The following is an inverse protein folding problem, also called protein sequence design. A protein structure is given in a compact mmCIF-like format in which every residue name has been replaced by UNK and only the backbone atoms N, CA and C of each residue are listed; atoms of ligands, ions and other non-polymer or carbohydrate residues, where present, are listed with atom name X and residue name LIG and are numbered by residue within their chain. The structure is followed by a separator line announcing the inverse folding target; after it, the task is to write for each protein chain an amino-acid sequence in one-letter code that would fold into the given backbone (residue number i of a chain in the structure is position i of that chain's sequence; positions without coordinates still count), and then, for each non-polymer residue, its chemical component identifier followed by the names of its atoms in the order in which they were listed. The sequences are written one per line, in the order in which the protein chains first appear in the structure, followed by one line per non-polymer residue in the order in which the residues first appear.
data_IF_037462102228
#
_entry.id   IF_037462102228
#
_cell.length_a   1.000
_cell.length_b   1.000
_cell.length_c   1.000
_cell.angle_alpha   90.00
_cell.angle_beta   90.00
_cell.angle_gamma   90.00
#
_symmetry.space_group_name_H-M   'P 1'
#
loop_
_entity.id
_entity.type
_entity.pdbx_description
1 polymer ?
#
# COMPACT_ATOMS: atom_id res chain seq x y z
N UNK A 1 22.29 -64.06 14.49
CA UNK A 1 20.96 -63.78 14.83
C UNK A 1 20.50 -62.06 14.29
N UNK A 2 19.60 -61.90 14.04
CA UNK A 2 19.24 -60.40 13.17
C UNK A 2 19.27 -59.42 14.22
N UNK A 3 19.77 -58.23 13.52
CA UNK A 3 19.95 -56.89 13.72
C UNK A 3 19.62 -56.12 12.45
N UNK A 4 18.66 -55.46 12.27
CA UNK A 4 18.52 -54.35 11.00
C UNK A 4 18.71 -53.27 11.00
N UNK A 5 18.94 -52.70 10.78
CA UNK A 5 19.63 -51.25 10.46
C UNK A 5 18.48 -50.53 9.91
N UNK A 6 18.26 -49.46 10.71
CA UNK A 6 16.99 -48.46 10.33
C UNK A 6 17.38 -47.03 9.87
N UNK A 7 17.45 -47.07 8.87
CA UNK A 7 17.50 -46.02 7.92
C UNK A 7 17.52 -44.86 8.22
N UNK A 8 18.23 -43.35 7.97
CA UNK A 8 17.91 -41.94 8.26
C UNK A 8 17.02 -41.74 7.32
N UNK A 9 16.07 -41.19 7.13
CA UNK A 9 15.27 -40.64 6.34
C UNK A 9 15.52 -39.30 6.09
N UNK A 10 16.45 -38.81 5.38
CA UNK A 10 16.35 -37.35 4.38
C UNK A 10 15.54 -36.92 4.43
N UNK A 11 14.90 -36.25 5.24
CA UNK A 11 13.46 -34.92 4.93
C UNK A 11 13.69 -34.35 3.44
N UNK A 12 13.29 -34.38 2.63
CA UNK A 12 13.09 -33.68 1.45
C UNK A 12 13.01 -32.38 1.71
N UNK A 13 13.01 -31.09 1.02
CA UNK A 13 12.73 -29.73 1.62
C UNK A 13 10.85 -29.76 0.92
N UNK A 14 10.36 -29.22 2.05
CA UNK A 14 8.96 -28.46 1.82
C UNK A 14 8.81 -27.66 0.76
N UNK A 15 8.59 -27.69 -0.59
CA UNK A 15 7.89 -26.81 -1.58
C UNK A 15 7.05 -26.27 -0.72
N UNK A 16 7.47 -24.65 -0.67
CA UNK A 16 6.07 -23.98 -0.97
C UNK A 16 5.52 -23.76 -1.79
N UNK A 17 4.55 -24.85 -1.97
CA UNK A 17 3.31 -24.42 -2.93
C UNK A 17 2.70 -23.91 -2.58
N UNK A 18 2.09 -22.49 -3.29
CA UNK A 18 0.96 -21.89 -3.27
C UNK A 18 0.33 -20.64 -2.14
N UNK A 19 1.52 -19.58 -2.72
CA UNK A 19 1.19 -18.55 -1.57
C UNK A 19 0.14 -17.99 -1.81
N UNK A 20 -1.41 -17.97 -1.77
CA UNK A 20 -2.22 -17.21 -2.19
C UNK A 20 -2.24 -15.97 -1.28
N UNK A 21 -1.44 -15.20 -1.89
CA UNK A 21 -1.44 -13.91 -1.78
C UNK A 21 -3.07 -12.81 -1.60
N UNK A 22 -3.86 -13.61 -0.75
CA UNK A 22 -4.88 -12.77 -0.56
C UNK A 22 -4.38 -11.32 0.32
N UNK A 23 -4.74 -10.44 -0.28
CA UNK A 23 -4.69 -9.06 0.59
C UNK A 23 -6.31 -9.12 1.06
N UNK A 24 -6.17 -9.95 2.25
CA UNK A 24 -7.34 -9.55 3.67
C UNK A 24 -7.23 -8.67 4.69
N UNK A 25 -7.50 -7.69 4.13
CA UNK A 25 -7.67 -6.52 4.90
C UNK A 25 -8.55 -6.86 5.98
N UNK A 26 -8.24 -6.96 7.66
CA UNK A 26 -9.05 -7.00 8.54
C UNK A 26 -10.52 -6.51 9.20
N UNK A 27 -11.35 -7.51 9.08
CA UNK A 27 -12.88 -7.37 8.62
C UNK A 27 -12.57 -6.29 9.87
N UNK A 28 -13.40 -5.06 9.39
CA UNK A 28 -14.10 -3.97 10.62
C UNK A 28 -15.08 -4.38 11.13
N UNK A 29 -15.24 -4.62 12.29
CA UNK A 29 -16.31 -4.38 13.12
C UNK A 29 -16.95 -3.59 13.49
N UNK A 30 -17.97 -3.39 12.32
CA UNK A 30 -18.71 -2.25 12.17
C UNK A 30 -19.94 -2.69 12.76
N UNK A 31 -20.59 -2.11 14.08
CA UNK A 31 -21.99 -2.77 14.30
C UNK A 31 -22.59 -1.43 14.94
N UNK A 32 -23.63 -1.13 13.57
CA UNK A 32 -24.57 -0.33 13.72
C UNK A 32 -25.09 0.11 15.07
N UNK A 33 -25.04 0.76 16.10
CA UNK A 33 -25.48 0.85 17.20
C UNK A 33 -27.33 1.18 16.83
N UNK A 34 -28.48 0.72 17.96
CA UNK A 34 -29.88 1.05 17.36
C UNK A 34 -30.05 2.30 17.43
N UNK A 35 -31.08 2.86 16.65
CA UNK A 35 -31.66 3.90 16.16
C UNK A 35 -33.34 3.45 17.17
N UNK A 36 -33.11 4.35 18.70
CA UNK A 36 -34.27 4.46 19.36
C UNK A 36 -35.80 5.44 18.57
N UNK A 37 -36.80 5.00 18.12
CA UNK A 37 -37.64 5.79 17.46
C UNK A 37 -38.21 7.27 19.37
N UNK A 38 -38.27 8.30 19.18
CA UNK A 38 -38.77 9.42 19.81
C UNK A 38 -39.70 9.97 18.82
N UNK A 39 -41.40 10.03 19.54
CA UNK A 39 -42.17 10.89 19.07
C UNK A 39 -42.23 11.93 19.74
N UNK A 40 -42.09 13.15 18.49
CA UNK A 40 -42.93 14.38 19.27
C UNK A 40 -43.30 15.28 18.16
N UNK A 41 -44.56 15.83 18.01
CA UNK A 41 -45.43 16.54 17.69
C UNK A 41 -45.70 17.66 16.61
N UNK A 42 -46.80 17.29 15.59
CA UNK A 42 -46.78 17.77 14.55
C UNK A 42 -47.12 19.31 15.27
N UNK A 43 -47.08 20.55 14.70
CA UNK A 43 -47.50 21.71 13.75
C UNK A 43 -46.71 23.09 13.96
N UNK A 44 -46.01 23.24 13.06
CA UNK A 44 -45.71 24.41 12.75
C UNK A 44 -44.60 24.33 11.52
N UNK A 45 -44.65 23.98 10.54
CA UNK A 45 -44.04 22.90 9.91
C UNK A 45 -43.85 23.27 8.31
N UNK A 46 -44.71 24.46 7.89
CA UNK A 46 -44.74 24.84 6.45
C UNK A 46 -43.64 25.66 5.99
N UNK A 47 -43.21 26.34 6.73
CA UNK A 47 -42.37 27.41 5.91
C UNK A 47 -40.98 27.36 6.14
N UNK A 48 -40.83 26.64 7.33
CA UNK A 48 -39.36 26.17 7.72
C UNK A 48 -38.96 24.75 7.28
N UNK A 49 -39.78 23.76 5.98
CA UNK A 49 -39.47 23.03 5.67
C UNK A 49 -38.52 23.02 4.03
N UNK A 50 -39.25 24.30 3.56
CA UNK A 50 -38.21 24.87 2.06
C UNK A 50 -36.79 25.30 2.44
N UNK A 51 -36.61 25.67 3.68
CA UNK A 51 -35.43 26.37 3.85
C UNK A 51 -34.85 25.32 4.12
N UNK A 52 -35.18 24.10 4.93
CA UNK A 52 -34.54 23.56 4.90
C UNK A 52 -33.93 22.22 4.17
N UNK A 53 -34.95 22.22 3.06
CA UNK A 53 -34.66 21.15 1.45
C UNK A 53 -33.70 21.71 0.77
N UNK A 54 -33.99 23.11 1.04
CA UNK A 54 -32.87 23.55 -0.12
C UNK A 54 -31.54 23.83 0.64
N UNK A 55 -31.39 24.16 1.79
CA UNK A 55 -30.10 23.82 2.91
C UNK A 55 -29.21 22.41 2.68
N UNK A 56 -30.46 21.48 3.03
CA UNK A 56 -30.37 19.89 2.97
C UNK A 56 -29.38 19.65 2.37
N UNK A 57 -30.29 19.84 0.09
CA UNK A 57 -29.66 19.75 -1.17
C UNK A 57 -28.14 20.30 -1.10
N UNK A 58 -28.21 21.70 -0.85
CA UNK A 58 -26.78 22.18 -0.37
C UNK A 58 -25.59 21.40 -0.18
N UNK A 59 -25.90 21.01 1.40
CA UNK A 59 -25.18 20.10 2.31
C UNK A 59 -25.15 18.74 1.41
N UNK A 60 -25.96 18.49 1.03
CA UNK A 60 -25.42 16.77 0.04
C UNK A 60 -24.71 17.58 -0.87
N UNK A 61 -24.89 18.07 -1.43
CA UNK A 61 -24.15 18.12 -3.02
C UNK A 61 -22.64 18.48 -2.40
N UNK A 62 -22.44 19.24 -1.35
CA UNK A 62 -21.14 19.66 -1.18
C UNK A 62 -20.64 18.59 0.06
N UNK A 63 -21.01 17.82 0.43
CA UNK A 63 -20.55 16.36 0.89
C UNK A 63 -20.34 15.61 -0.26
N UNK A 64 -21.29 15.39 -1.33
CA UNK A 64 -20.76 14.51 -2.59
C UNK A 64 -19.87 15.15 -3.55
N UNK A 65 -19.47 16.71 -3.72
CA UNK A 65 -18.44 16.97 -4.22
C UNK A 65 -16.66 16.78 -3.10
N UNK A 66 -17.37 17.12 -1.98
CA UNK A 66 -16.22 16.77 -0.80
C UNK A 66 -15.84 15.57 -0.73
N UNK A 67 -16.05 14.14 -1.44
CA UNK A 67 -16.03 12.76 -1.59
C UNK A 67 -14.79 12.57 -1.90
N UNK A 68 -13.84 13.03 -1.40
CA UNK A 68 -12.17 12.78 -1.69
C UNK A 68 -12.18 11.00 -2.40
N UNK A 69 -12.08 11.16 -3.59
CA UNK A 69 -11.89 9.93 -4.12
C UNK A 69 -10.08 9.69 -4.61
N UNK A 70 -9.78 8.72 -4.05
CA UNK A 70 -8.12 8.45 -4.25
C UNK A 70 -7.58 8.56 -5.85
N UNK A 71 -6.52 9.45 -5.95
CA UNK A 71 -6.42 9.73 -7.94
C UNK A 71 -6.21 8.14 -7.97
N UNK A 72 -6.58 7.78 -9.24
CA UNK A 72 -6.61 6.75 -10.10
C UNK A 72 -5.12 7.28 -11.30
N UNK A 73 -4.38 6.02 -11.67
CA UNK A 73 -2.74 6.16 -12.35
C UNK A 73 -3.72 6.28 -13.91
N UNK A 74 -3.07 7.25 -14.85
CA UNK A 74 -3.58 7.95 -15.85
C UNK A 74 -2.86 6.53 -16.68
N UNK A 75 -3.04 6.71 -18.00
CA UNK A 75 -2.99 5.77 -18.54
C UNK A 75 -1.66 5.86 -19.18
N UNK A 76 -1.30 7.22 -19.06
CA UNK A 76 0.25 7.80 -19.27
C UNK A 76 1.17 7.46 -18.25
N UNK A 77 0.53 7.19 -16.78
CA UNK A 77 1.29 6.94 -15.89
C UNK A 77 1.62 5.11 -15.72
N UNK A 78 0.89 4.64 -17.04
CA UNK A 78 1.59 2.94 -16.74
C UNK A 78 3.00 2.47 -17.24
N UNK A 79 3.70 3.15 -18.08
CA UNK A 79 5.09 3.30 -17.76
C UNK A 79 5.45 1.79 -18.09
N UNK A 80 6.94 1.64 -18.00
CA UNK A 80 7.42 0.48 -17.62
C UNK A 80 7.25 0.17 -16.09
N UNK A 81 7.47 -1.31 -15.78
CA UNK A 81 7.27 -2.32 -14.76
C UNK A 81 8.99 -2.64 -14.16
N UNK A 82 10.01 -2.27 -14.78
CA UNK A 82 11.29 -2.12 -14.23
C UNK A 82 12.41 -0.98 -15.34
N UNK A 83 13.29 -0.74 -15.26
CA UNK A 83 13.96 0.12 -15.58
C UNK A 83 14.96 -0.47 -17.15
N UNK A 84 14.96 0.29 -17.80
CA UNK A 84 15.53 0.63 -19.24
C UNK A 84 17.44 -0.25 -19.02
N UNK A 85 17.88 -0.17 -18.57
CA UNK A 85 19.28 -0.88 -17.35
C UNK A 85 19.33 -0.98 -16.31
N UNK A 86 20.14 -2.03 -15.60
CA UNK A 86 20.43 -1.95 -14.61
C UNK A 86 21.18 -1.07 -13.63
N UNK A 87 20.65 -0.60 -12.86
CA UNK A 87 20.68 0.97 -12.26
C UNK A 87 22.00 0.22 -11.14
N UNK A 88 22.74 1.00 -9.85
CA UNK A 88 23.47 0.87 -8.75
C UNK A 88 22.55 -0.48 -8.01
N UNK A 89 23.16 -0.68 -6.82
CA UNK A 89 22.79 -1.26 -6.13
C UNK A 89 23.95 -1.20 -4.39
N UNK A 90 22.88 -1.52 -3.43
CA UNK A 90 23.37 -0.91 -2.11
C UNK A 90 23.65 -2.41 -1.03
N UNK A 91 24.10 -2.61 0.01
CA UNK A 91 24.49 -3.58 0.83
C UNK A 91 22.92 -3.41 1.82
N UNK A 92 22.97 -4.27 2.31
CA UNK A 92 21.37 -4.56 3.33
C UNK A 92 21.68 -4.07 4.45
N UNK A 93 20.80 -2.90 4.50
CA UNK A 93 20.35 -2.10 5.63
C UNK A 93 18.77 -2.15 6.06
N UNK A 94 18.30 -1.95 6.93
CA UNK A 94 16.81 -2.09 6.94
C UNK A 94 15.99 -0.33 6.75
N UNK A 95 14.95 -0.64 6.46
CA UNK A 95 14.23 1.47 6.09
C UNK A 95 13.98 1.24 7.63
N UNK A 96 13.59 2.86 7.36
CA UNK A 96 13.58 3.41 8.50
C UNK A 96 12.28 4.58 8.13
N UNK A 97 12.64 5.33 6.39
CA UNK A 97 11.78 6.14 6.40
C UNK A 97 11.66 6.20 5.31
N UNK A 98 10.18 6.59 4.68
CA UNK A 98 9.97 6.92 2.97
C UNK A 98 9.42 8.04 2.63
N UNK A 99 10.67 8.80 2.08
CA UNK A 99 9.75 10.19 1.70
C UNK A 99 9.33 10.29 -0.30
N UNK A 100 8.15 10.55 -0.24
CA UNK A 100 7.30 10.91 -1.94
C UNK A 100 6.98 12.44 -1.98
N UNK A 101 8.02 13.32 -2.25
CA UNK A 101 7.57 14.53 -1.95
C UNK A 101 6.59 14.98 -3.32
N UNK A 102 6.63 14.43 -4.46
CA UNK A 102 5.23 14.87 -5.47
C UNK A 102 4.27 14.68 -4.91
N UNK A 103 3.67 13.24 -3.76
CA UNK A 103 2.27 13.41 -3.57
C UNK A 103 2.34 13.37 -1.88
N UNK A 104 3.74 14.36 -0.78
CA UNK A 104 3.31 14.84 -0.17
C UNK A 104 3.71 14.08 1.03
N UNK A 105 4.11 12.67 0.65
CA UNK A 105 4.50 11.35 1.85
C UNK A 105 5.69 11.38 2.48
N UNK A 106 5.05 10.82 3.97
CA UNK A 106 6.87 11.46 4.89
C UNK A 106 6.33 10.22 6.02
N UNK A 107 6.40 9.48 5.83
CA UNK A 107 6.24 7.85 6.76
C UNK A 107 7.60 7.30 7.17
N UNK A 108 7.18 6.85 8.71
CA UNK A 108 8.32 5.87 9.21
C UNK A 108 7.59 4.79 8.63
N UNK A 109 8.60 3.78 8.77
CA UNK A 109 8.50 2.44 8.12
C UNK A 109 8.03 1.18 9.39
N UNK A 110 7.10 0.43 9.57
CA UNK A 110 6.69 -0.22 10.50
C UNK A 110 7.29 -1.52 9.37
N UNK A 111 7.88 -2.50 10.31
CA UNK A 111 8.44 -3.82 9.77
C UNK A 111 7.45 -5.02 9.94
N UNK A 112 6.37 -5.27 8.75
CA UNK A 112 5.81 -6.15 8.68
C UNK A 112 6.02 -7.32 8.17
N UNK A 113 5.40 -8.58 8.81
CA UNK A 113 5.34 -9.51 7.78
C UNK A 113 4.26 -10.39 7.45
N UNK A 114 3.67 -11.62 7.84
CA UNK A 114 2.85 -12.57 7.28
C UNK A 114 2.17 -12.87 8.73
N UNK A 115 0.36 -12.52 8.76
CA UNK A 115 -0.66 -13.02 9.85
C UNK A 115 -0.21 -14.81 9.60
N UNK A 116 -0.88 -15.39 10.40
CA UNK A 116 -1.02 -17.03 10.87
C UNK A 116 -1.47 -17.72 9.72
N UNK A 117 -2.55 -17.16 8.76
CA UNK A 117 -3.09 -17.49 8.10
C UNK A 117 -2.24 -17.22 6.70
N UNK A 118 -0.95 -16.96 6.55
CA UNK A 118 -0.05 -16.16 4.93
C UNK A 118 -0.67 -14.84 5.02
N UNK A 119 -1.67 -14.54 5.13
CA UNK A 119 -1.95 -13.34 4.39
C UNK A 119 -0.66 -12.18 4.99
N UNK A 120 -0.28 -11.03 4.03
CA UNK A 120 0.66 -9.88 4.60
C UNK A 120 -0.04 -9.44 5.35
N UNK A 121 0.48 -8.81 6.58
CA UNK A 121 0.32 -7.70 7.59
C UNK A 121 0.41 -6.71 6.33
N UNK A 122 -0.91 -5.79 7.27
CA UNK A 122 -0.80 -4.56 6.98
C UNK A 122 -0.73 -3.23 8.32
N UNK A 123 -0.99 -2.44 7.96
CA UNK A 123 -0.51 -1.35 9.27
C UNK A 123 -1.95 -1.22 9.88
N UNK A 124 -2.54 -1.43 11.46
CA UNK A 124 -3.33 -1.32 11.82
C UNK A 124 -4.15 0.53 11.48
N UNK A 125 -5.57 0.28 11.02
CA UNK A 125 -6.30 1.12 10.34
C UNK A 125 -6.97 2.27 11.46
N UNK A 126 -6.84 1.97 13.08
CA UNK A 126 -6.95 2.87 13.84
C UNK A 126 -6.05 3.09 14.22
N UNK A 127 -4.10 3.02 14.17
CA UNK A 127 -3.20 3.20 14.93
C UNK A 127 -2.48 4.05 14.44
N UNK A 128 -2.64 2.92 12.99
CA UNK A 128 -1.10 3.76 12.24
C UNK A 128 -1.68 3.32 10.50
N UNK A 129 -2.70 4.35 10.20
CA UNK A 129 -2.99 4.14 9.20
C UNK A 129 -2.35 5.04 8.40
N UNK A 130 -1.51 5.94 8.78
CA UNK A 130 -0.33 7.45 8.49
C UNK A 130 0.84 6.79 7.82
N UNK A 131 0.83 5.65 8.46
CA UNK A 131 2.39 4.75 8.52
C UNK A 131 2.38 3.25 7.26
N UNK A 132 3.18 3.79 6.49
CA UNK A 132 3.75 2.23 5.93
C UNK A 132 4.68 1.59 6.37
N UNK A 133 4.38 0.44 5.67
CA UNK A 133 5.49 -0.90 5.92
C UNK A 133 5.93 -1.38 5.19
N UNK A 134 7.25 -1.75 5.82
CA UNK A 134 8.27 -2.76 4.38
C UNK A 134 7.76 -4.00 4.85
N UNK A 135 7.22 -4.64 3.85
CA UNK A 135 7.42 -6.24 3.78
C UNK A 135 8.64 -7.13 4.33
N UNK A 136 8.91 -7.43 5.42
CA UNK A 136 10.14 -7.30 6.18
C UNK A 136 10.69 -8.59 5.41
N UNK A 137 10.07 -9.84 4.50
CA UNK A 137 10.61 -10.86 3.63
C UNK A 137 11.13 -10.37 2.16
N UNK A 138 10.38 -9.15 2.13
CA UNK A 138 10.95 -8.77 0.76
C UNK A 138 12.43 -8.19 0.91
N UNK A 139 13.16 -7.73 -0.55
CA UNK A 139 14.82 -7.25 -0.54
C UNK A 139 14.62 -6.10 0.46
N UNK A 140 16.01 -5.56 1.45
CA UNK A 140 15.59 -4.42 1.28
C UNK A 140 15.75 -3.12 0.59
N UNK A 141 15.43 -2.15 0.95
CA UNK A 141 15.46 -0.98 -0.56
C UNK A 141 16.88 -0.85 -0.87
N UNK A 142 17.22 -0.67 -1.82
CA UNK A 142 18.71 -0.48 -2.60
C UNK A 142 19.61 -1.92 -2.81
N UNK A 143 19.03 -3.02 -2.33
CA UNK A 143 19.18 -4.40 -2.38
C UNK A 143 18.90 -4.95 -4.18
N UNK A 144 19.49 -5.90 -4.18
CA UNK A 144 18.69 -6.55 -5.84
C UNK A 144 17.86 -7.52 -5.42
N UNK A 145 16.69 -7.34 -6.35
CA UNK A 145 15.20 -7.91 -5.38
C UNK A 145 14.45 -6.80 -5.64
N UNK A 146 13.10 -7.04 -4.99
CA UNK A 146 12.05 -6.37 -4.77
C UNK A 146 12.02 -5.72 -3.63
N UNK A 147 12.13 -4.60 -3.12
CA UNK A 147 11.57 -4.22 -2.05
C UNK A 147 10.28 -3.86 -2.10
N UNK A 148 9.14 -4.12 -0.83
CA UNK A 148 7.80 -4.14 -0.84
C UNK A 148 7.70 -3.42 0.32
N UNK A 149 7.12 -2.13 -0.42
CA UNK A 149 5.96 -1.28 0.98
C UNK A 149 4.71 -0.70 0.50
N UNK A 150 3.95 -1.08 1.89
CA UNK A 150 2.30 -1.20 1.61
C UNK A 150 1.72 -0.03 2.55
N UNK A 151 0.54 0.47 2.21
CA UNK A 151 0.05 1.70 3.16
C UNK A 151 -1.57 1.74 2.66
N UNK A 152 -2.25 2.02 3.91
CA UNK A 152 -3.47 2.52 3.71
C UNK A 152 -3.99 3.63 2.45
N UNK A 153 -4.93 3.43 1.82
CA UNK A 153 -5.49 4.17 1.25
C UNK A 153 -6.17 5.34 1.22
N UNK A 154 -6.90 5.00 2.72
CA UNK A 154 -7.59 5.67 3.37
C UNK A 154 -8.00 4.91 4.75
N UNK A 155 -8.76 5.44 5.67
CA UNK A 155 -9.40 4.93 7.12
C UNK A 155 -10.88 5.70 7.16
N UNK A 156 -10.95 5.12 8.42
CA UNK A 156 -12.55 5.98 8.82
C UNK A 156 -12.28 7.75 9.21
N UNK A 157 -11.06 7.96 9.20
CA UNK A 157 -10.52 9.38 9.32
C UNK A 157 -10.24 9.95 8.55
N UNK A 158 -10.17 9.47 6.91
CA UNK A 158 -10.48 10.25 6.08
C UNK A 158 -8.81 9.52 4.87
N UNK A 159 -8.40 9.53 4.13
CA UNK A 159 -7.08 9.92 3.49
C UNK A 159 -5.73 9.21 4.88
N UNK A 160 -5.66 8.07 4.11
CA UNK A 160 -4.57 7.63 4.61
C UNK A 160 -2.87 7.42 3.88
N UNK A 161 -1.97 7.55 4.74
CA UNK A 161 -0.46 7.65 4.19
C UNK A 161 -0.48 7.38 2.37
N UNK A 162 -0.99 6.41 1.73
CA UNK A 162 -0.82 5.95 0.40
C UNK A 162 -1.74 6.73 -0.95
N UNK A 163 -3.09 7.50 0.39
CA UNK A 163 -4.43 7.69 -0.64
C UNK A 163 -3.88 8.64 -2.15
N UNK A 164 -2.65 9.28 -2.07
CA UNK A 164 -2.26 9.84 -3.47
C UNK A 164 -1.77 9.28 -4.24
N UNK A 165 -1.43 7.93 -3.79
CA UNK A 165 0.01 6.75 -4.59
C UNK A 165 -0.36 6.64 -5.77
N UNK A 166 -1.75 6.77 -6.54
CA UNK A 166 -2.12 6.99 -7.85
C UNK A 166 -1.75 7.66 -8.97
N UNK A 167 -1.39 9.06 -8.03
CA UNK A 167 -1.27 10.79 -8.83
C UNK A 167 0.26 10.07 -9.16
N UNK A 168 1.46 9.37 -8.67
CA UNK A 168 2.52 9.81 -9.23
C UNK A 168 2.72 8.98 -10.75
N UNK A 169 3.90 9.83 -11.11
CA UNK A 169 4.04 9.35 -12.57
C UNK A 169 5.50 8.75 -12.52
N UNK A 170 5.81 8.13 -13.91
CA UNK A 170 7.79 7.92 -14.21
C UNK A 170 8.04 9.60 -14.48
N UNK A 171 8.98 9.12 -14.09
CA UNK A 171 10.36 10.05 -12.86
C UNK A 171 10.14 10.92 -11.65
N UNK A 172 8.88 10.56 -10.84
CA UNK A 172 8.70 11.18 -10.03
C UNK A 172 9.89 10.40 -9.20
N UNK A 173 10.37 10.66 -7.67
CA UNK A 173 11.71 9.96 -7.09
C UNK A 173 10.77 9.90 -5.19
N UNK A 174 11.55 8.66 -5.33
CA UNK A 174 11.03 8.05 -4.06
C UNK A 174 12.27 7.85 -3.17
N UNK A 175 12.40 8.58 -2.29
CA UNK A 175 13.37 8.39 -1.24
C UNK A 175 13.19 7.35 0.10
N UNK A 176 14.02 6.61 0.65
CA UNK A 176 13.83 5.77 1.99
C UNK A 176 15.36 5.63 2.17
N UNK A 177 15.22 6.21 3.42
CA UNK A 177 15.91 6.35 4.61
C UNK A 177 16.03 4.65 4.79
N UNK A 178 17.55 4.28 5.39
CA UNK A 178 18.02 3.17 5.65
C UNK A 178 18.92 3.60 6.82
N UNK A 179 18.94 2.11 7.80
CA UNK A 179 19.39 2.65 9.60
C UNK A 179 20.98 2.24 9.28
N UNK A 180 21.46 2.36 8.14
CA UNK A 180 22.85 3.17 8.37
C UNK A 180 22.94 4.59 7.90
N UNK A 181 21.86 5.08 7.69
CA UNK A 181 21.92 6.36 7.51
C UNK A 181 21.96 6.98 6.10
N UNK A 182 21.99 6.05 5.43
CA UNK A 182 22.02 6.31 3.49
C UNK A 182 20.89 6.11 3.59
N UNK A 183 20.00 7.13 2.38
CA UNK A 183 18.68 7.11 1.77
C UNK A 183 19.45 6.94 0.34
N UNK A 184 18.54 5.81 -0.09
CA UNK A 184 18.37 5.07 -1.32
C UNK A 184 16.92 6.00 -2.33
N UNK A 185 17.68 6.70 -3.27
CA UNK A 185 16.32 7.21 -4.11
C UNK A 185 16.12 6.62 -5.42
N UNK A 186 14.94 6.06 -5.52
CA UNK A 186 14.18 5.31 -6.40
C UNK A 186 13.57 6.55 -7.37
N UNK A 187 13.56 6.33 -9.03
CA UNK A 187 12.36 6.52 -9.70
C UNK A 187 11.69 5.87 -9.85
N UNK A 188 10.41 6.47 -10.13
CA UNK A 188 9.08 5.77 -11.01
C UNK A 188 9.51 5.43 -11.73
N UNK A 189 9.00 4.47 -12.46
CA UNK A 189 9.20 3.94 -13.56
C UNK A 189 7.70 3.65 -13.81
N UNK A 190 6.93 3.18 -13.83
CA UNK A 190 5.24 2.93 -13.82
C UNK A 190 4.57 3.06 -13.17
N UNK A 191 3.30 3.17 -13.04
CA UNK A 191 2.02 3.08 -12.00
C UNK A 191 0.65 2.24 -12.47
N UNK A 192 0.60 1.64 -12.23
CA UNK A 192 -0.78 0.25 -12.37
C UNK A 192 -1.56 0.01 -11.84
N UNK A 193 -2.67 -0.32 -11.71
CA UNK A 193 -4.27 -0.66 -10.80
C UNK A 193 -4.61 -2.05 -11.66
N UNK A 194 -4.38 -2.82 -10.47
CA UNK A 194 -4.85 -4.41 -10.96
C UNK A 194 -6.07 -4.91 -10.09
N UNK A 195 -7.21 -5.04 -11.01
CA UNK A 195 -8.06 -6.32 -9.94
C UNK A 195 -7.24 -7.32 -9.08
N UNK A 196 -7.89 -7.52 -7.52
CA UNK A 196 -7.48 -8.16 -6.47
C UNK A 196 -7.86 -9.45 -7.12
N UNK A 197 -8.60 -9.60 -7.58
CA UNK A 197 -9.27 -11.24 -8.43
C UNK A 197 -7.99 -11.85 -9.37
N UNK A 198 -7.17 -10.49 -10.05
CA UNK A 198 -5.89 -10.79 -11.37
C UNK A 198 -5.03 -10.06 -10.69
N UNK A 199 -4.89 -9.86 -9.77
CA UNK A 199 -3.37 -9.38 -9.22
C UNK A 199 -1.99 -10.14 -9.53
N UNK A 200 -1.14 -9.69 -10.30
CA UNK A 200 0.08 -10.25 -10.14
C UNK A 200 0.87 -10.68 -9.32
N UNK A 201 0.03 -11.43 -8.50
CA UNK A 201 1.22 -11.24 -7.49
C UNK A 201 2.82 -12.10 -7.38
N UNK A 202 3.02 -13.27 -8.02
CA UNK A 202 3.87 -13.34 -8.34
C UNK A 202 5.01 -12.70 -9.56
N UNK A 203 4.75 -11.51 -9.95
CA UNK A 203 5.27 -10.52 -10.63
C UNK A 203 6.08 -9.50 -9.85
N UNK A 204 4.98 -8.92 -8.53
CA UNK A 204 5.30 -8.29 -7.59
C UNK A 204 5.80 -8.32 -7.01
N UNK A 205 5.66 -9.38 -6.14
CA UNK A 205 6.42 -10.11 -5.05
C UNK A 205 7.60 -10.89 -5.17
N UNK A 206 8.21 -11.51 -6.50
CA UNK A 206 8.90 -12.05 -6.87
C UNK A 206 10.73 -11.51 -7.11
N UNK A 207 11.50 -11.57 -6.34
CA UNK A 207 12.77 -11.39 -7.45
C UNK A 207 13.05 -10.62 -8.31
N UNK A 208 13.48 -9.32 -8.73
CA UNK A 208 14.14 -8.78 -9.73
C UNK A 208 15.11 -8.82 -10.05
N UNK A 209 16.09 -8.81 -11.26
CA UNK A 209 17.49 -8.77 -10.90
C UNK A 209 18.38 -7.28 -11.18
N UNK A 210 17.27 -6.66 -10.51
CA UNK A 210 17.70 -5.29 -10.14
C UNK A 210 17.26 -4.79 -8.54
N UNK A 211 17.84 -3.23 -8.54
CA UNK A 211 17.42 -2.90 -6.89
C UNK A 211 15.93 -1.84 -7.49
N UNK A 212 14.74 -3.06 -6.94
CA UNK A 212 13.52 -2.55 -7.40
C UNK A 212 12.91 -2.35 -6.32
N UNK A 213 11.79 -1.14 -6.38
CA UNK A 213 10.90 -0.71 -4.98
C UNK A 213 9.43 -0.98 -5.70
N UNK A 214 8.50 -1.64 -4.77
CA UNK A 214 6.90 -2.02 -4.92
C UNK A 214 6.60 -0.96 -4.00
N UNK A 215 5.91 -0.11 -4.43
CA UNK A 215 4.77 0.54 -3.55
C UNK A 215 3.21 0.40 -3.40
N UNK A 216 2.60 -0.44 -2.56
CA UNK A 216 1.09 -1.07 -2.55
C UNK A 216 -0.13 -0.34 -1.89
N UNK A 217 -0.74 0.32 -2.70
CA UNK A 217 -2.40 0.50 -1.93
C UNK A 217 -3.80 -0.35 -2.46
N UNK A 218 -4.62 -0.06 -1.38
CA UNK A 218 -5.72 -0.79 -1.92
C UNK A 218 -6.33 0.99 -3.19
N UNK A 219 -7.19 0.67 -4.13
CA UNK A 219 -7.71 1.14 -5.12
C UNK A 219 -8.68 1.06 -6.13
N UNK A 220 -9.04 1.97 -6.94
CA UNK A 220 -10.30 1.54 -7.59
C UNK A 220 -11.47 1.64 -7.15
N UNK A 221 -12.87 1.06 -7.34
CA UNK A 221 -14.14 0.97 -6.96
C UNK A 221 -14.06 0.14 -5.42
N UNK A 222 -14.59 1.14 -4.83
CA UNK A 222 -14.83 0.61 -3.80
C UNK A 222 -16.48 -0.30 -3.33
N UNK A 223 -16.38 -1.26 -2.67
CA UNK A 223 -18.18 -1.38 -2.34
C UNK A 223 -18.02 -2.06 -1.27
N UNK A 224 -18.87 -1.18 -1.35
CA UNK A 224 -19.98 -0.50 -0.02
C UNK A 224 -20.69 -2.22 0.48
N UNK A 225 -20.84 -3.22 -0.37
CA UNK A 225 -21.52 -4.46 0.24
C UNK A 225 -20.45 -5.27 1.12
N UNK A 226 -19.47 -5.46 0.24
CA UNK A 226 -18.12 -6.18 0.99
C UNK A 226 -17.29 -5.66 2.32
N UNK A 227 -17.33 -3.79 2.18
CA UNK A 227 -16.58 -2.79 2.65
C UNK A 227 -14.91 -2.91 2.04
N UNK A 228 -14.65 -3.29 0.95
CA UNK A 228 -13.55 -3.39 0.49
C UNK A 228 -13.31 -2.72 -0.92
N UNK A 229 -12.08 -2.52 -1.18
CA UNK A 229 -11.56 -1.99 -2.67
C UNK A 229 -11.48 -3.42 -3.71
N UNK A 230 -11.95 -3.08 -4.91
CA UNK A 230 -12.16 -4.37 -5.92
C UNK A 230 -10.31 -3.71 -6.65
N UNK A 231 -9.36 -2.99 -6.14
CA UNK A 231 -8.29 -3.30 -7.19
C UNK A 231 -7.26 -2.83 -6.07
N UNK A 232 -5.93 -2.83 -6.27
CA UNK A 232 -4.88 -2.67 -6.17
C UNK A 232 -3.70 -1.60 -6.63
N UNK A 233 -3.51 -0.50 -6.27
CA UNK A 233 -2.85 0.44 -7.43
C UNK A 233 -1.03 0.10 -6.88
N UNK A 234 -0.29 -0.46 -8.03
CA UNK A 234 1.40 -0.77 -7.54
C UNK A 234 2.04 0.37 -8.46
N UNK A 235 2.51 1.04 -7.69
CA UNK A 235 4.09 1.88 -8.05
C UNK A 235 4.99 0.85 -8.60
N UNK A 236 5.65 1.00 -9.77
CA UNK A 236 7.38 0.53 -10.08
C UNK A 236 8.15 1.56 -9.86
N UNK A 237 9.30 1.11 -9.21
CA UNK A 237 10.31 1.95 -9.02
C UNK A 237 11.40 1.44 -8.93
N UNK A 238 12.45 2.08 -10.03
CA UNK A 238 14.25 1.39 -10.11
C UNK A 238 15.19 2.13 -8.92
N UNK A 239 15.95 1.87 -7.84
CA UNK A 239 17.05 2.87 -7.62
C UNK A 239 18.10 3.36 -9.02
N UNK A 240 18.27 4.70 -8.94
CA UNK A 240 18.85 5.27 -9.55
C UNK A 240 20.36 5.96 -9.08
N UNK A 241 20.43 6.33 -8.32
CA UNK A 241 21.32 6.69 -7.09
C UNK A 241 21.55 6.70 -5.86
N UNK A 242 22.11 6.79 -4.66
CA UNK A 242 21.98 7.03 -3.15
C UNK A 242 22.80 8.33 -2.75
N UNK A 243 22.53 8.84 -1.40
CA UNK A 243 23.22 9.72 -0.48
C UNK A 243 23.42 9.25 0.65
N UNK A 244 24.65 9.42 0.77
CA UNK A 244 25.10 9.25 2.65
C UNK A 244 24.89 10.38 3.27
N UNK A 245 24.86 9.88 5.20
CA UNK A 245 24.52 10.75 6.05
C UNK A 245 24.92 12.02 5.87
N UNK A 246 24.03 12.79 5.36
CA UNK A 246 24.28 14.58 5.62
C UNK A 246 24.90 14.75 4.02
N UNK A 247 25.19 14.13 3.18
CA UNK A 247 25.86 14.07 2.13
C UNK A 247 25.05 14.48 0.62
N UNK A 248 25.88 14.95 -0.15
CA UNK A 248 25.09 15.11 -1.72
C UNK A 248 25.18 13.66 -2.33
N UNK A 249 23.93 13.89 -3.21
CA UNK A 249 23.77 12.72 -3.90
C UNK A 249 24.79 12.24 -4.57
N UNK A 250 25.16 10.41 -4.73
CA UNK A 250 25.91 10.22 -5.57
C UNK A 250 25.43 9.45 -6.61
N UNK A 251 25.57 9.68 -8.24
CA UNK A 251 25.14 9.00 -8.82
C UNK A 251 25.95 8.51 -9.03
N UNK A 252 25.95 7.36 -9.77
CA UNK A 252 26.86 5.78 -10.27
C UNK A 252 27.00 5.78 -11.48
#
# INVERSE_FOLDING_TARGET
MRKTAEGAHLGTPRRIAGLRVVMSWPDSEFTPAPARPGAFRARLAAVAGAVLLAGGAITIAVALLAQQHAPQPSAAAAGATGPAAKGPSLHRSLPVSVDIPAIGVHSQLLHLGVTADGSIQVPSLTRSADEAAWFKYSATPGQIGASVIEGHVDSYQGPAVFFRLGALRPGDTIDVTLADGVTAIFRVTGVRQYLKEKFPAKTIYSAADYAALRLITCGGTFDYATGHYLSSTVVFASLTSSRGPGGPEKSS
#
